data_IF_456957196157
#
_entry.id   IF_456957196157
#
_cell.length_a   1.000
_cell.length_b   1.000
_cell.length_c   1.000
_cell.angle_alpha   90.00
_cell.angle_beta   90.00
_cell.angle_gamma   90.00
#
_symmetry.space_group_name_H-M   'P 1'
#
loop_
_entity.id
_entity.type
_entity.pdbx_description
1 polymer ?
#
# COMPACT_ATOMS: atom_id res chain seq x y z
N UNK A 1 2.55 -24.36 -3.08
CA UNK A 1 3.99 -23.62 -2.28
C UNK A 1 2.90 -22.27 -2.06
N UNK A 2 3.41 -21.53 -0.91
CA UNK A 2 3.08 -20.72 -0.26
C UNK A 2 2.62 -19.37 -1.40
N UNK A 3 2.62 -18.42 -0.82
CA UNK A 3 2.59 -16.96 -1.91
C UNK A 3 3.69 -16.45 -1.88
N UNK A 4 4.60 -16.44 -0.86
CA UNK A 4 5.92 -15.74 -0.35
C UNK A 4 6.73 -16.62 -1.32
N UNK A 5 6.68 -17.89 -1.35
CA UNK A 5 8.08 -18.45 -2.72
C UNK A 5 7.68 -18.27 -3.68
N UNK A 6 6.91 -17.56 -4.08
CA UNK A 6 6.16 -17.26 -5.33
C UNK A 6 6.10 -15.74 -5.99
N UNK A 7 5.85 -14.85 -4.96
CA UNK A 7 6.13 -13.61 -4.92
C UNK A 7 7.14 -12.91 -3.80
N UNK A 8 7.74 -12.03 -3.93
CA UNK A 8 8.97 -11.04 -3.28
C UNK A 8 7.77 -10.20 -2.61
N UNK A 9 7.54 -10.77 -1.04
CA UNK A 9 6.82 -9.88 -0.39
C UNK A 9 7.01 -9.41 0.68
N UNK A 10 6.65 -8.06 1.37
CA UNK A 10 6.81 -7.37 1.78
C UNK A 10 8.00 -7.97 3.07
N UNK A 11 7.15 -8.69 4.19
CA UNK A 11 6.89 -9.55 5.20
C UNK A 11 8.66 -10.29 5.11
N UNK A 12 8.83 -11.13 3.71
CA UNK A 12 9.80 -11.95 3.57
C UNK A 12 10.91 -11.13 3.13
N UNK A 13 10.74 -9.73 2.65
CA UNK A 13 12.34 -9.29 2.40
C UNK A 13 12.41 -8.47 3.96
N UNK A 14 11.72 -8.03 4.27
CA UNK A 14 12.31 -7.15 6.00
C UNK A 14 12.83 -8.42 6.41
N UNK A 15 12.19 -9.93 6.48
CA UNK A 15 12.70 -10.70 7.38
C UNK A 15 14.55 -11.02 7.07
N UNK A 16 14.86 -11.37 5.58
CA UNK A 16 15.73 -11.35 4.69
C UNK A 16 16.68 -10.12 5.46
N UNK A 17 16.69 -9.15 5.18
CA UNK A 17 16.94 -7.91 5.37
C UNK A 17 17.73 -7.57 7.11
N UNK A 18 16.75 -7.57 8.39
CA UNK A 18 16.51 -7.23 9.24
C UNK A 18 16.99 -8.97 10.07
N UNK A 19 17.14 -9.94 9.32
CA UNK A 19 17.43 -11.31 10.13
C UNK A 19 16.50 -11.76 11.10
N UNK A 20 14.98 -10.98 11.31
CA UNK A 20 14.26 -11.09 11.88
C UNK A 20 13.00 -10.42 11.27
N UNK A 21 11.54 -10.91 11.78
CA UNK A 21 10.38 -10.47 11.30
C UNK A 21 9.94 -8.82 11.74
N UNK A 22 9.69 -8.82 10.69
CA UNK A 22 9.44 -7.07 10.85
C UNK A 22 7.75 -6.94 10.62
N UNK A 23 6.96 -5.88 11.58
CA UNK A 23 5.69 -5.73 11.56
C UNK A 23 5.13 -4.57 11.46
N UNK A 24 3.90 -4.25 10.41
CA UNK A 24 3.39 -2.95 10.12
C UNK A 24 2.72 -2.71 11.09
N UNK A 25 2.71 -1.64 12.14
CA UNK A 25 1.72 -0.76 13.15
C UNK A 25 0.69 0.38 12.61
N UNK A 26 -0.25 0.09 12.05
CA UNK A 26 -1.05 0.87 11.27
C UNK A 26 -1.47 2.23 12.47
N UNK A 27 -0.95 3.45 12.09
CA UNK A 27 -1.53 4.71 13.00
C UNK A 27 -2.11 5.64 11.94
N UNK A 28 -2.85 6.53 12.73
CA UNK A 28 -4.01 7.54 12.76
C UNK A 28 -3.53 8.90 13.17
N UNK A 29 -2.77 9.27 12.28
CA UNK A 29 -2.16 10.79 12.57
C UNK A 29 -3.28 12.41 12.26
N UNK A 30 -4.39 11.75 12.53
CA UNK A 30 -5.71 12.33 12.94
C UNK A 30 -5.75 13.52 11.53
N UNK A 31 -5.27 12.92 10.07
CA UNK A 31 -5.11 14.36 8.63
C UNK A 31 -6.19 13.96 7.85
N UNK A 32 -6.76 14.85 6.99
CA UNK A 32 -7.80 14.93 6.22
C UNK A 32 -7.37 14.47 5.06
N UNK A 33 -7.92 14.60 3.82
CA UNK A 33 -7.51 14.79 2.30
C UNK A 33 -8.34 15.96 2.01
N UNK A 34 -7.39 16.72 0.01
CA UNK A 34 -7.82 17.56 0.27
C UNK A 34 -8.64 17.31 -0.97
N UNK A 35 -9.14 16.63 -1.35
CA UNK A 35 -9.95 15.73 -2.25
C UNK A 35 -11.24 16.10 -1.75
N UNK A 36 -11.60 16.02 -0.40
CA UNK A 36 -12.62 15.21 0.15
C UNK A 36 -12.59 16.73 0.86
N UNK A 37 -12.05 18.21 1.31
CA UNK A 37 -12.87 19.31 1.90
C UNK A 37 -12.45 20.39 1.32
N UNK A 38 -12.31 20.41 0.27
CA UNK A 38 -12.32 21.15 -1.00
C UNK A 38 -11.28 22.07 -1.61
N UNK A 39 -10.08 21.82 -1.09
CA UNK A 39 -8.80 22.27 -1.62
C UNK A 39 -8.31 21.78 -2.78
N UNK A 40 -8.65 20.79 -3.04
CA UNK A 40 -8.31 20.29 -4.84
C UNK A 40 -9.97 19.60 -5.43
N UNK A 41 -10.48 18.62 -4.70
CA UNK A 41 -11.81 18.64 -4.70
C UNK A 41 -13.10 18.22 -3.63
N UNK A 42 -14.33 18.10 -3.98
CA UNK A 42 -15.54 17.77 -3.09
C UNK A 42 -15.83 16.31 -2.97
N UNK A 43 -16.08 15.75 -1.87
CA UNK A 43 -16.74 14.68 -1.34
C UNK A 43 -15.31 13.42 -1.47
N UNK A 44 -14.55 13.55 -2.36
CA UNK A 44 -13.63 12.43 -2.06
C UNK A 44 -13.57 11.65 -3.42
N UNK A 45 -12.56 10.48 -3.47
CA UNK A 45 -12.82 9.75 -4.63
C UNK A 45 -13.31 8.85 -4.47
N UNK A 46 -14.59 8.71 -5.89
CA UNK A 46 -15.54 7.80 -5.83
C UNK A 46 -15.86 6.67 -5.03
N UNK A 47 -14.58 5.86 -5.25
CA UNK A 47 -14.86 4.35 -4.25
C UNK A 47 -14.31 4.56 -3.07
N UNK A 48 -13.53 5.87 -2.46
CA UNK A 48 -13.05 5.58 -0.96
C UNK A 48 -13.94 6.20 -0.12
N UNK A 49 -14.12 5.46 1.06
CA UNK A 49 -14.35 5.33 2.60
C UNK A 49 -13.31 5.36 3.23
N UNK A 50 -12.87 6.11 4.30
CA UNK A 50 -12.07 5.42 5.24
C UNK A 50 -12.18 4.46 6.46
N UNK A 51 -13.04 4.75 6.17
CA UNK A 51 -14.02 3.78 7.52
C UNK A 51 -13.98 2.21 7.07
N UNK A 52 -13.92 2.26 5.60
CA UNK A 52 -13.26 0.61 4.95
C UNK A 52 -12.22 0.05 5.16
N UNK A 53 -11.11 0.94 5.66
CA UNK A 53 -9.84 0.69 5.81
C UNK A 53 -8.92 0.87 7.06
N UNK A 54 -9.52 2.08 7.95
CA UNK A 54 -8.47 2.44 9.33
C UNK A 54 -10.05 2.30 9.89
N UNK A 55 -9.86 2.43 11.36
CA UNK A 55 -10.57 2.95 12.21
C UNK A 55 -10.64 4.33 12.95
N UNK A 56 -11.58 4.50 12.70
CA UNK A 56 -11.55 6.46 13.03
C UNK A 56 -11.59 6.68 14.44
N UNK A 57 -12.12 5.84 15.63
CA UNK A 57 -12.01 5.72 16.34
C UNK A 57 -10.98 6.39 17.19
N UNK A 58 -9.91 5.69 16.10
CA UNK A 58 -8.06 6.06 16.46
C UNK A 58 -7.73 7.05 16.18
N UNK A 59 -7.82 7.78 15.82
CA UNK A 59 -8.08 8.88 16.02
C UNK A 59 -7.78 10.21 16.54
N UNK A 60 -8.41 9.71 18.13
CA UNK A 60 -8.45 10.73 18.88
C UNK A 60 -6.95 10.77 19.30
N UNK A 61 -6.27 9.62 19.98
CA UNK A 61 -5.31 9.03 20.63
C UNK A 61 -4.13 9.93 20.14
N UNK A 62 -3.08 9.93 21.05
CA UNK A 62 -2.00 10.14 20.44
C UNK A 62 -1.24 9.17 19.84
N UNK A 63 0.09 9.66 18.91
CA UNK A 63 0.75 8.51 18.19
C UNK A 63 1.44 7.67 19.49
N UNK A 64 2.02 8.12 20.77
CA UNK A 64 2.31 7.05 21.52
C UNK A 64 1.20 6.14 22.45
N UNK A 65 -0.03 6.55 22.35
CA UNK A 65 -0.87 5.80 23.28
C UNK A 65 -1.34 4.71 21.98
N UNK A 66 -1.47 5.00 20.70
CA UNK A 66 -1.95 3.96 19.54
C UNK A 66 -1.16 2.81 19.68
N UNK A 67 0.46 3.42 20.01
CA UNK A 67 1.64 2.25 19.89
C UNK A 67 1.55 1.24 21.58
N UNK A 68 1.20 2.25 22.32
CA UNK A 68 1.14 1.50 23.35
C UNK A 68 -0.47 0.31 23.63
N UNK A 69 -1.58 0.72 23.11
CA UNK A 69 -2.71 0.01 23.10
C UNK A 69 -2.04 -0.87 22.07
N UNK A 70 -1.24 -0.99 21.15
CA UNK A 70 -0.76 -2.20 20.24
C UNK A 70 0.42 -2.71 20.97
N UNK A 71 0.73 -2.72 22.14
CA UNK A 71 1.91 -3.77 22.76
C UNK A 71 1.80 -5.00 22.54
N UNK A 72 0.30 -5.43 22.19
CA UNK A 72 -0.20 -6.77 22.52
C UNK A 72 0.50 -7.36 20.76
N UNK A 73 0.68 -6.58 19.78
CA UNK A 73 1.04 -6.85 18.68
C UNK A 73 2.55 -7.16 18.74
N UNK A 74 3.16 -6.15 19.01
CA UNK A 74 4.66 -5.95 19.35
C UNK A 74 5.15 -6.96 20.14
N UNK A 75 4.60 -7.82 20.77
CA UNK A 75 5.09 -9.46 20.57
C UNK A 75 4.74 -10.28 19.29
N UNK A 76 4.69 -9.78 18.26
CA UNK A 76 4.06 -10.55 17.09
C UNK A 76 5.66 -10.26 15.91
N UNK A 77 6.50 -10.03 16.45
CA UNK A 77 7.68 -9.42 15.93
C UNK A 77 9.11 -9.04 16.73
N UNK A 78 10.21 -8.43 16.57
CA UNK A 78 10.76 -8.27 17.40
C UNK A 78 11.39 -6.54 16.93
N UNK A 79 10.69 -6.57 15.47
CA UNK A 79 10.83 -4.91 14.97
C UNK A 79 9.71 -4.88 14.47
N UNK A 80 9.41 -3.40 14.27
CA UNK A 80 8.48 -2.72 13.31
C UNK A 80 8.72 -1.42 12.97
N UNK A 81 7.41 -1.40 11.66
CA UNK A 81 7.40 -0.26 10.96
C UNK A 81 6.06 0.89 10.99
N UNK A 82 6.43 2.16 11.66
CA UNK A 82 5.48 3.15 11.62
C UNK A 82 4.65 2.95 10.79
N UNK A 83 3.34 3.15 10.65
CA UNK A 83 2.51 3.04 9.23
C UNK A 83 1.19 3.51 9.57
N UNK A 84 1.62 4.90 8.35
CA UNK A 84 0.72 6.41 8.70
C UNK A 84 0.16 6.29 7.27
N UNK A 85 -1.58 5.18 7.73
CA UNK A 85 -2.12 5.22 6.69
C UNK A 85 -3.32 5.97 5.91
N UNK A 86 -3.71 6.17 6.92
CA UNK A 86 -5.05 7.23 6.77
C UNK A 86 -5.13 8.22 6.00
N UNK A 87 -6.67 8.57 5.37
CA UNK A 87 -6.19 9.64 4.50
C UNK A 87 -4.93 10.25 4.12
N UNK A 88 -4.39 11.51 4.07
CA UNK A 88 -3.29 12.14 2.94
C UNK A 88 -2.34 12.09 4.44
N UNK A 89 -1.54 11.37 5.06
CA UNK A 89 -0.52 11.06 6.03
C UNK A 89 0.24 12.51 5.64
N UNK A 90 0.57 13.48 5.03
CA UNK A 90 1.47 14.25 4.57
C UNK A 90 0.72 15.92 4.81
N UNK A 91 -0.93 16.05 4.99
CA UNK A 91 -1.47 16.98 4.51
C UNK A 91 -1.83 17.53 5.96
N UNK A 92 -0.64 18.15 6.02
CA UNK A 92 -0.10 19.27 7.55
C UNK A 92 0.95 20.00 7.41
N UNK A 93 0.61 21.28 8.08
CA UNK A 93 2.37 21.68 8.04
C UNK A 93 3.61 20.67 8.33
N UNK A 94 4.40 21.42 7.83
CA UNK A 94 5.31 19.71 7.82
C UNK A 94 5.81 19.41 9.42
N UNK A 95 6.10 20.31 10.12
CA UNK A 95 6.61 20.85 11.90
C UNK A 95 5.34 19.74 12.68
N UNK A 96 4.17 19.91 11.94
CA UNK A 96 3.17 18.71 12.96
C UNK A 96 3.16 17.23 12.50
N UNK A 97 3.83 16.94 10.89
CA UNK A 97 4.57 15.70 10.57
C UNK A 97 5.42 15.24 11.47
N UNK A 98 6.62 15.94 11.13
CA UNK A 98 7.80 15.98 11.76
C UNK A 98 7.48 15.43 13.27
N UNK A 99 6.54 16.25 14.32
CA UNK A 99 6.57 15.84 15.67
C UNK A 99 5.84 14.57 15.63
N UNK A 100 4.85 14.41 14.71
CA UNK A 100 3.80 13.22 14.59
C UNK A 100 4.93 11.66 14.40
N UNK A 101 6.09 12.00 13.48
CA UNK A 101 7.04 10.93 12.76
C UNK A 101 8.25 10.64 13.90
N UNK A 102 8.01 11.70 14.67
CA UNK A 102 9.53 11.60 15.43
C UNK A 102 8.72 10.92 16.74
N UNK A 103 7.84 11.08 17.16
CA UNK A 103 7.10 10.67 18.14
C UNK A 103 7.15 8.93 18.04
N UNK A 104 6.88 8.63 17.23
CA UNK A 104 6.83 6.95 16.27
C UNK A 104 8.11 6.67 16.35
N UNK A 105 8.61 7.12 15.32
CA UNK A 105 10.76 6.73 15.54
C UNK A 105 11.32 6.66 16.70
N UNK A 106 11.22 7.23 17.92
CA UNK A 106 11.65 7.10 18.99
C UNK A 106 10.69 6.35 19.78
N UNK A 107 9.76 5.50 19.45
CA UNK A 107 9.55 4.43 19.96
C UNK A 107 10.18 3.48 19.67
N UNK A 108 10.70 1.88 20.70
CA UNK A 108 11.46 1.02 21.08
C UNK A 108 11.12 0.26 20.10
N UNK A 109 12.12 -0.29 19.24
CA UNK A 109 11.95 -1.30 18.27
C UNK A 109 11.22 -1.05 16.89
N UNK A 110 11.17 0.43 16.64
CA UNK A 110 10.62 0.89 15.23
C UNK A 110 12.19 1.34 14.17
N UNK A 111 12.25 0.51 13.56
CA UNK A 111 13.19 0.46 12.42
C UNK A 111 12.86 1.56 11.17
N UNK A 112 11.73 2.04 11.26
CA UNK A 112 11.42 3.29 9.87
C UNK A 112 9.85 3.23 9.93
N UNK A 113 9.36 3.89 8.50
CA UNK A 113 8.45 4.74 8.53
C UNK A 113 7.56 4.51 7.12
N UNK A 114 6.54 3.92 7.14
CA UNK A 114 5.45 4.22 5.78
C UNK A 114 4.40 5.27 6.29
N UNK A 115 4.76 6.05 4.72
CA UNK A 115 3.65 7.04 4.72
C UNK A 115 2.58 6.98 3.71
N UNK A 116 1.61 6.19 3.80
CA UNK A 116 0.86 6.83 3.29
C UNK A 116 -0.41 8.07 2.53
N UNK A 117 0.08 8.57 1.10
CA UNK A 117 -0.36 10.01 1.21
C UNK A 117 -0.70 9.80 -0.68
N UNK A 118 -1.06 10.88 -0.89
CA UNK A 118 -1.26 11.35 -2.50
C UNK A 118 -0.46 11.92 -3.17
N UNK A 119 0.25 11.69 -4.30
CA UNK A 119 0.76 12.17 -5.41
C UNK A 119 1.24 13.60 -5.21
N UNK A 120 -0.17 14.49 -5.50
CA UNK A 120 -0.11 15.65 -5.09
C UNK A 120 -0.22 16.53 -3.98
N UNK A 121 0.21 15.49 -2.98
CA UNK A 121 0.18 16.21 -1.84
C UNK A 121 2.10 16.08 -0.70
N UNK A 122 3.00 15.91 -1.38
CA UNK A 122 4.12 15.96 -1.14
C UNK A 122 4.63 17.21 -1.65
N UNK A 123 4.79 18.41 -0.99
CA UNK A 123 6.14 19.07 -0.75
C UNK A 123 7.44 19.12 -0.40
N UNK A 124 8.00 19.84 -1.27
CA UNK A 124 9.58 19.78 -1.09
C UNK A 124 10.37 19.55 0.35
N UNK A 125 9.66 20.26 1.73
CA UNK A 125 9.47 20.01 3.17
C UNK A 125 9.47 18.61 3.54
N UNK A 126 8.26 17.93 3.24
CA UNK A 126 7.98 16.82 3.59
C UNK A 126 9.10 16.06 3.13
N UNK A 127 9.68 15.82 1.42
CA UNK A 127 10.55 15.31 0.94
C UNK A 127 11.82 15.21 1.56
N UNK A 128 12.32 16.76 1.75
CA UNK A 128 13.30 16.61 2.91
C UNK A 128 13.48 15.99 3.95
N UNK A 129 12.17 16.52 4.70
CA UNK A 129 11.67 15.51 6.13
C UNK A 129 12.13 13.85 5.91
N UNK A 130 11.67 13.13 5.22
CA UNK A 130 11.72 12.10 4.60
C UNK A 130 13.26 11.58 4.46
N UNK A 131 14.04 12.31 3.64
CA UNK A 131 15.06 11.99 3.64
C UNK A 131 16.21 12.25 4.68
N UNK A 132 16.08 13.27 5.38
CA UNK A 132 16.62 13.35 6.34
C UNK A 132 16.63 11.81 7.37
N UNK A 133 15.51 11.07 7.62
CA UNK A 133 15.25 9.85 8.06
C UNK A 133 15.75 8.56 7.61
N UNK A 134 15.84 8.57 6.21
CA UNK A 134 16.29 7.62 5.54
C UNK A 134 18.36 8.07 6.23
N UNK A 135 18.78 9.17 5.87
CA UNK A 135 20.50 9.39 6.33
C UNK A 135 20.49 9.01 7.81
N UNK A 136 19.82 9.16 8.43
CA UNK A 136 19.98 8.70 9.51
C UNK A 136 20.03 6.84 10.14
N UNK A 137 19.44 6.42 8.89
CA UNK A 137 19.41 4.65 8.63
C UNK A 137 17.98 4.34 8.60
N UNK A 138 17.13 4.88 9.06
CA UNK A 138 15.65 4.71 9.13
C UNK A 138 15.18 3.78 7.34
N UNK A 139 13.98 2.68 7.77
CA UNK A 139 13.91 2.64 6.33
C UNK A 139 12.27 2.91 6.15
N UNK A 140 12.64 4.35 5.04
CA UNK A 140 11.50 4.63 4.61
C UNK A 140 10.72 4.21 3.60
N UNK A 141 9.39 4.53 3.64
CA UNK A 141 8.61 4.28 2.37
C UNK A 141 7.37 5.01 2.27
N UNK A 142 7.66 5.57 1.81
CA UNK A 142 6.61 6.62 0.28
C UNK A 142 5.49 5.90 0.18
N UNK A 143 4.37 5.70 0.36
CA UNK A 143 3.25 4.95 -0.21
C UNK A 143 2.16 5.83 -0.81
N UNK A 144 2.32 5.83 -2.02
CA UNK A 144 1.64 6.82 -3.03
C UNK A 144 0.45 5.96 -3.69
N UNK A 145 -0.71 6.52 -3.24
CA UNK A 145 -2.06 6.55 -3.72
C UNK A 145 -2.44 6.42 -5.63
N UNK A 146 -1.95 6.10 -6.49
CA UNK A 146 -1.70 6.45 -7.44
C UNK A 146 -3.27 5.41 -8.25
N UNK A 147 -3.93 4.53 -7.86
CA UNK A 147 -4.38 3.74 -8.38
C UNK A 147 -4.52 3.21 -9.72
N UNK A 148 -4.07 3.83 -10.49
CA UNK A 148 -4.00 3.44 -12.24
C UNK A 148 -3.86 4.68 -12.96
N UNK A 149 -2.69 4.14 -13.88
CA UNK A 149 -2.11 5.47 -14.85
C UNK A 149 -2.96 5.54 -16.13
N UNK A 150 -3.89 5.44 -15.94
CA UNK A 150 -4.74 6.00 -16.62
C UNK A 150 -5.81 7.24 -16.87
N UNK A 151 -5.23 8.57 -17.22
CA UNK A 151 -5.59 9.69 -16.85
C UNK A 151 -7.24 10.38 -16.75
N UNK A 152 -7.87 8.93 -17.98
CA UNK A 152 -9.37 9.13 -17.90
C UNK A 152 -10.48 8.61 -16.94
N UNK A 153 -9.59 6.84 -16.07
CA UNK A 153 -9.98 6.93 -15.33
C UNK A 153 -9.72 7.80 -13.78
N UNK A 154 -8.70 8.28 -13.46
CA UNK A 154 -8.42 9.04 -12.65
C UNK A 154 -9.33 10.59 -12.86
N UNK A 155 -9.72 10.57 -13.43
CA UNK A 155 -10.99 11.76 -13.62
C UNK A 155 -12.35 11.12 -13.30
N UNK A 156 -12.52 10.02 -13.59
CA UNK A 156 -13.96 9.72 -13.30
C UNK A 156 -14.10 9.40 -12.08
N UNK A 157 -12.63 8.83 -11.37
CA UNK A 157 -12.81 8.42 -10.10
C UNK A 157 -12.75 9.47 -9.38
N UNK A 158 -13.02 11.10 -9.70
CA UNK A 158 -12.36 12.00 -8.85
C UNK A 158 -11.49 11.90 -8.24
N UNK A 159 -10.21 11.50 -8.51
CA UNK A 159 -8.73 10.98 -8.04
C UNK A 159 -8.36 12.75 -7.76
N UNK A 160 -8.01 13.70 -8.04
CA UNK A 160 -7.47 15.06 -8.17
C UNK A 160 -6.33 15.06 -8.72
N UNK A 161 -5.46 13.98 -9.06
CA UNK A 161 -4.41 14.11 -9.73
C UNK A 161 -4.32 13.50 -10.53
N UNK A 162 -3.32 13.32 -11.85
CA UNK A 162 -2.60 13.03 -12.94
C UNK A 162 -1.76 11.84 -12.44
N UNK A 163 -2.05 10.95 -13.72
CA UNK A 163 -0.21 10.30 -13.62
C UNK A 163 1.06 10.93 -13.68
N UNK A 164 1.33 12.22 -14.20
CA UNK A 164 2.49 12.81 -14.79
C UNK A 164 2.39 13.07 -13.08
N UNK A 165 1.90 14.14 -12.46
CA UNK A 165 2.00 14.13 -11.45
C UNK A 165 2.64 12.88 -9.93
N UNK A 166 2.13 12.11 -10.34
CA UNK A 166 2.96 10.37 -9.73
C UNK A 166 4.06 10.44 -9.99
N UNK A 167 4.84 10.36 -11.32
CA UNK A 167 5.69 9.81 -12.05
C UNK A 167 7.01 11.06 -11.60
N UNK A 168 6.45 12.57 -11.61
CA UNK A 168 7.23 13.65 -11.24
C UNK A 168 7.65 13.38 -9.87
N UNK A 169 6.54 12.85 -8.74
CA UNK A 169 6.98 13.14 -7.43
C UNK A 169 7.71 11.77 -6.88
N UNK A 170 7.50 10.37 -7.99
CA UNK A 170 7.98 9.02 -7.46
C UNK A 170 9.50 9.52 -8.12
N UNK A 171 9.93 9.91 -8.97
CA UNK A 171 11.28 10.19 -9.18
C UNK A 171 11.87 11.53 -8.33
N UNK A 172 11.22 12.29 -8.16
CA UNK A 172 12.15 12.94 -6.92
C UNK A 172 12.45 11.87 -5.59
N UNK A 173 11.43 11.69 -5.24
CA UNK A 173 11.45 11.25 -3.41
C UNK A 173 12.74 9.92 -3.85
N UNK A 174 12.75 8.61 -5.38
CA UNK A 174 14.02 8.02 -5.13
C UNK A 174 15.25 8.26 -5.16
N UNK A 175 15.58 9.93 -6.25
CA UNK A 175 16.59 10.35 -6.35
C UNK A 175 17.05 11.03 -4.60
N UNK A 176 16.39 11.15 -3.70
CA UNK A 176 17.01 11.25 -2.36
C UNK A 176 16.49 10.52 -1.59
N UNK A 177 16.63 9.02 -2.44
CA UNK A 177 16.79 7.51 -1.35
C UNK A 177 15.40 6.76 -0.62
N UNK A 178 14.50 7.54 -1.21
CA UNK A 178 12.86 7.44 -0.27
C UNK A 178 12.68 6.20 -1.20
N UNK A 179 12.21 5.18 -0.70
CA UNK A 179 11.93 3.96 -1.52
C UNK A 179 10.43 4.17 -1.71
N UNK A 180 9.73 4.10 -2.88
CA UNK A 180 8.12 4.40 -3.36
C UNK A 180 7.28 2.82 -3.13
N UNK A 181 6.22 2.79 -2.91
CA UNK A 181 5.55 1.74 -2.46
C UNK A 181 4.13 2.48 -3.38
N UNK A 182 3.70 1.89 -4.77
CA UNK A 182 2.60 2.57 -5.42
C UNK A 182 1.53 1.93 -5.30
N UNK A 183 0.01 1.97 -4.90
CA UNK A 183 -1.50 1.68 -4.62
C UNK A 183 -1.76 1.42 -6.13
N UNK A 184 -2.69 0.31 -6.48
CA UNK A 184 -3.19 0.30 -7.78
C UNK A 184 -4.37 -0.39 -7.49
N UNK A 185 -5.47 -0.29 -7.92
CA UNK A 185 -6.96 -0.75 -7.79
C UNK A 185 -7.18 -1.96 -9.65
N UNK A 186 -7.43 -2.77 -9.19
CA UNK A 186 -7.64 -3.73 -10.41
C UNK A 186 -9.40 -3.78 -10.32
N UNK A 187 -10.35 -3.58 -11.27
CA UNK A 187 -11.29 -3.69 -11.50
C UNK A 187 -11.96 -2.29 -11.64
N UNK A 188 -11.21 -0.87 -11.91
CA UNK A 188 -11.98 0.21 -11.97
C UNK A 188 -12.54 0.61 -13.45
N UNK A 189 -13.65 1.08 -12.83
CA UNK A 189 -14.46 1.57 -13.82
C UNK A 189 -14.25 1.70 -15.13
N UNK A 190 -14.60 0.73 -16.66
CA UNK A 190 -14.17 1.27 -17.58
C UNK A 190 -12.57 0.87 -18.01
N UNK A 191 -12.35 -0.17 -17.25
CA UNK A 191 -10.46 -0.29 -17.36
C UNK A 191 -10.66 -1.60 -17.82
N UNK A 192 -10.17 -2.25 -18.71
CA UNK A 192 -9.89 -3.25 -19.12
C UNK A 192 -8.50 -3.83 -18.47
N UNK A 193 -8.13 -5.62 -19.11
CA UNK A 193 -6.97 -5.93 -18.33
C UNK A 193 -5.90 -5.47 -18.64
N UNK A 194 -6.02 -5.45 -20.30
CA UNK A 194 -5.06 -4.42 -20.66
C UNK A 194 -4.45 -2.85 -20.46
N UNK A 195 -5.40 -1.96 -20.35
CA UNK A 195 -5.03 -1.25 -18.99
C UNK A 195 -4.40 -1.23 -18.01
N UNK A 196 -4.89 -2.11 -17.07
CA UNK A 196 -4.28 -2.57 -15.76
C UNK A 196 -2.68 -2.95 -16.07
N UNK A 197 -2.45 -4.01 -16.78
CA UNK A 197 -0.93 -4.40 -18.00
C UNK A 197 -0.16 -2.82 -18.02
N UNK A 198 -1.04 -1.99 -18.93
CA UNK A 198 -0.35 -0.25 -19.05
C UNK A 198 0.36 0.06 -17.81
N UNK A 199 -0.87 0.06 -17.06
CA UNK A 199 -0.52 0.64 -15.95
C UNK A 199 0.52 0.41 -14.95
N UNK A 200 1.11 -1.10 -15.23
CA UNK A 200 1.72 -1.75 -14.59
C UNK A 200 2.91 -0.97 -14.72
N UNK A 201 3.47 -1.71 -16.43
CA UNK A 201 3.90 -1.05 -17.07
C UNK A 201 4.56 0.57 -16.98
N UNK A 202 3.93 1.12 -16.83
CA UNK A 202 3.92 2.84 -16.63
C UNK A 202 4.59 2.86 -15.25
N UNK A 203 4.45 2.29 -14.31
CA UNK A 203 4.84 2.28 -12.66
C UNK A 203 6.25 1.89 -12.84
N UNK A 204 6.17 0.63 -13.47
CA UNK A 204 8.02 -0.47 -13.45
C UNK A 204 8.73 0.76 -13.99
N UNK A 205 8.63 1.54 -15.40
CA UNK A 205 9.24 2.50 -15.91
C UNK A 205 9.43 3.71 -15.18
N UNK A 206 8.42 4.38 -14.39
CA UNK A 206 8.69 4.98 -13.61
C UNK A 206 9.87 4.76 -12.25
N UNK A 207 9.88 3.45 -11.82
CA UNK A 207 10.54 3.05 -10.76
C UNK A 207 10.32 2.62 -9.95
N UNK A 208 9.20 1.99 -9.71
CA UNK A 208 8.44 2.05 -8.38
C UNK A 208 9.18 0.85 -7.34
N UNK A 209 9.35 1.14 -6.16
CA UNK A 209 10.27 0.12 -5.49
C UNK A 209 9.30 -0.95 -4.97
N UNK A 210 8.18 -0.90 -4.72
CA UNK A 210 6.78 -1.34 -4.11
C UNK A 210 5.57 -1.79 -5.27
N UNK A 211 5.00 -1.91 -4.60
CA UNK A 211 3.53 -2.30 -5.30
C UNK A 211 2.96 -2.88 -4.16
N UNK A 212 1.56 -2.16 -4.22
CA UNK A 212 -0.01 -2.79 -3.22
C UNK A 212 -0.88 -2.89 -3.96
N UNK A 213 -1.17 -4.13 -4.62
CA UNK A 213 -2.50 -4.86 -5.27
C UNK A 213 -4.07 -4.45 -4.29
N UNK A 214 -5.20 -4.17 -5.03
CA UNK A 214 -6.35 -3.97 -4.37
C UNK A 214 -7.05 -4.51 -5.50
N UNK A 215 -8.18 -5.55 -5.33
CA UNK A 215 -8.78 -5.51 -5.39
C UNK A 215 -10.49 -4.34 -5.83
N UNK A 216 -11.01 -4.15 -6.33
CA UNK A 216 -11.97 -2.43 -6.56
C UNK A 216 -13.14 -2.93 -5.49
N UNK A 217 -12.87 -2.21 -4.37
CA UNK A 217 -14.42 -2.65 -3.17
C UNK A 217 -15.05 -1.63 -3.49
N UNK A 218 -16.72 -2.11 -3.28
CA UNK A 218 -17.69 -0.99 -3.49
C UNK A 218 -17.86 -1.24 -1.91
N UNK A 219 -17.88 0.12 -1.37
CA UNK A 219 -18.30 0.15 0.23
C UNK A 219 -19.29 1.45 0.37
N UNK A 220 -19.85 1.04 1.49
CA UNK A 220 -21.00 1.59 2.10
C UNK A 220 -20.73 3.57 1.96
N UNK A 221 -21.63 3.94 1.97
CA UNK A 221 -21.28 5.59 1.81
C UNK A 221 -20.74 6.66 0.43
N UNK A 222 -19.74 5.60 -0.06
CA UNK A 222 -19.05 5.74 -1.12
C UNK A 222 -20.24 6.19 -2.38
N UNK A 223 -19.50 7.20 -3.85
CA UNK A 223 -20.09 7.22 -4.88
C UNK A 223 -20.39 5.90 -5.79
N UNK A 224 -19.38 5.27 -5.69
CA UNK A 224 -20.02 4.13 -6.38
C UNK A 224 -20.67 3.12 -5.95
N UNK A 225 -20.84 3.18 -4.37
CA UNK A 225 -21.97 2.25 -3.98
C UNK A 225 -23.30 3.03 -4.38
N UNK A 226 -23.51 3.99 -4.88
CA UNK A 226 -24.75 4.85 -5.15
C UNK A 226 -24.79 3.70 -6.65
N UNK A 227 -23.71 4.57 -7.81
CA UNK A 227 -23.69 3.92 -8.76
C UNK A 227 -24.29 2.20 -8.90
N UNK A 228 -24.00 1.51 -8.27
CA UNK A 228 -23.84 0.04 -8.09
C UNK A 228 -24.90 -0.07 -7.72
N UNK A 229 -26.17 0.02 -6.31
CA UNK A 229 -26.87 -0.16 -6.58
C UNK A 229 -28.05 0.38 -7.30
N UNK A 230 -28.29 1.70 -8.27
CA UNK A 230 -28.45 1.95 -9.27
C UNK A 230 -28.59 0.73 -10.69
N UNK A 231 -27.90 -0.12 -10.54
CA UNK A 231 -26.94 -0.71 -11.74
C UNK A 231 -26.40 -0.55 -12.93
N UNK A 232 -25.44 0.85 -12.56
CA UNK A 232 -24.83 1.05 -13.28
C UNK A 232 -23.43 1.06 -13.13
N UNK A 233 -22.96 0.18 -12.06
CA UNK A 233 -21.77 -0.14 -12.03
C UNK A 233 -21.55 -1.90 -11.61
N UNK A 234 -20.86 -2.57 -11.94
CA UNK A 234 -20.52 -3.89 -11.41
C UNK A 234 -19.22 -3.89 -11.06
N UNK A 235 -19.45 -5.00 -10.26
CA UNK A 235 -18.30 -5.20 -8.89
C UNK A 235 -16.92 -6.51 -9.94
N UNK A 236 -15.94 -6.25 -9.88
CA UNK A 236 -15.34 -7.41 -10.65
C UNK A 236 -15.09 -9.05 -9.87
N UNK A 237 -15.44 -9.61 -10.52
CA UNK A 237 -15.69 -11.31 -10.05
C UNK A 237 -13.73 -11.46 -9.67
N UNK A 238 -14.11 -12.61 -8.99
CA UNK A 238 -12.57 -13.20 -7.92
C UNK A 238 -11.90 -13.65 -9.66
N UNK A 239 -12.13 -14.77 -10.43
CA UNK A 239 -11.52 -14.95 -11.35
C UNK A 239 -10.77 -14.04 -11.90
N UNK A 240 -11.29 -12.70 -12.50
CA UNK A 240 -10.68 -11.69 -13.20
C UNK A 240 -10.10 -11.24 -12.41
N UNK A 241 -9.90 -10.54 -11.09
CA UNK A 241 -9.08 -10.06 -10.49
C UNK A 241 -7.85 -10.78 -10.85
N UNK A 242 -8.08 -12.13 -10.15
CA UNK A 242 -6.54 -13.10 -9.82
C UNK A 242 -5.78 -13.26 -11.16
N UNK A 243 -6.53 -13.38 -12.56
CA UNK A 243 -6.65 -13.52 -13.71
C UNK A 243 -5.17 -12.23 -13.99
N UNK A 244 -5.99 -11.20 -14.23
CA UNK A 244 -5.17 -10.10 -14.04
C UNK A 244 -3.98 -9.49 -13.02
N UNK A 245 -4.26 -9.83 -11.87
CA UNK A 245 -3.52 -9.73 -10.87
C UNK A 245 -1.77 -10.64 -10.75
N UNK A 246 -2.40 -11.93 -11.13
CA UNK A 246 -1.42 -13.12 -11.63
C UNK A 246 -0.34 -12.12 -12.72
N UNK A 247 -1.00 -12.09 -13.60
CA UNK A 247 -0.43 -11.61 -14.86
C UNK A 247 0.86 -10.40 -14.35
N UNK A 248 0.37 -9.35 -13.86
CA UNK A 248 0.66 -8.76 -13.31
C UNK A 248 1.75 -8.64 -12.64
N UNK A 249 2.13 -10.00 -11.98
CA UNK A 249 2.99 -9.94 -10.68
C UNK A 249 3.85 -11.25 -11.88
N UNK A 250 3.61 -11.89 -12.76
CA UNK A 250 4.69 -12.26 -13.40
C UNK A 250 5.61 -11.27 -14.12
N UNK A 251 4.89 -9.96 -14.72
CA UNK A 251 5.60 -9.31 -15.34
C UNK A 251 6.49 -8.54 -14.49
N UNK A 252 6.39 -8.05 -13.44
CA UNK A 252 7.56 -7.85 -11.88
C UNK A 252 8.63 -8.45 -12.05
N UNK A 253 9.50 -6.97 -11.83
CA UNK A 253 10.80 -7.95 -11.70
C UNK A 253 11.08 -8.18 -10.45
N UNK A 254 11.40 -8.74 -9.56
CA UNK A 254 11.82 -9.65 -8.47
C UNK A 254 12.44 -8.72 -7.79
N UNK A 255 13.00 -7.59 -8.23
CA UNK A 255 13.75 -6.81 -7.14
C UNK A 255 12.19 -5.17 -6.83
N UNK A 256 11.11 -5.21 -7.21
CA UNK A 256 10.39 -4.54 -7.22
C UNK A 256 9.21 -5.11 -5.62
N UNK A 257 8.69 -5.33 -4.42
CA UNK A 257 8.30 -6.09 -3.30
C UNK A 257 6.85 -5.44 -3.68
N UNK A 258 6.08 -6.49 -3.45
CA UNK A 258 4.58 -6.52 -3.16
C UNK A 258 4.65 -6.38 -1.83
N UNK A 259 4.06 -5.31 -1.46
CA UNK A 259 3.33 -5.16 0.02
C UNK A 259 1.77 -5.43 0.14
N UNK A 260 1.74 -5.73 -0.41
CA UNK A 260 0.10 -6.80 -0.61
C UNK A 260 -0.29 -7.34 -2.12
N UNK A 261 -0.05 -8.40 -1.99
CA UNK A 261 -1.38 -9.00 -3.73
C UNK A 261 -2.81 -8.86 -3.58
N UNK A 262 -3.10 -8.46 -2.33
CA UNK A 262 -5.01 -8.53 -2.32
C UNK A 262 -5.37 -7.62 -1.01
N UNK A 263 -6.52 -6.76 -0.68
CA UNK A 263 -7.20 -6.44 0.04
C UNK A 263 -8.07 -6.81 0.76
N UNK A 264 -8.51 -6.43 1.88
CA UNK A 264 -10.02 -6.55 2.73
C UNK A 264 -11.12 -5.33 3.42
N UNK A 265 -12.15 -5.73 2.88
CA UNK A 265 -12.98 -4.67 3.90
C UNK A 265 -14.26 -5.32 4.33
N UNK A 266 -14.73 -5.33 5.78
CA UNK A 266 -15.26 -5.69 6.67
C UNK A 266 -16.67 -5.46 6.33
N UNK A 267 -17.81 -6.71 6.03
CA UNK A 267 -18.96 -6.15 6.39
C UNK A 267 -19.59 -5.33 7.58
N UNK A 268 -20.27 -4.61 7.79
CA UNK A 268 -21.62 -4.21 6.98
C UNK A 268 -20.66 -2.86 5.81
N UNK A 269 -20.15 -2.10 6.10
CA UNK A 269 -19.03 -1.77 5.16
C UNK A 269 -18.71 -2.02 3.93
N UNK A 270 -18.57 -3.53 3.60
CA UNK A 270 -18.29 -3.92 2.13
C UNK A 270 -19.20 -4.36 1.84
N UNK A 271 -19.59 -3.39 0.34
CA UNK A 271 -20.78 -3.51 -0.31
C UNK A 271 -20.81 -5.29 -1.62
N UNK A 272 -19.61 -4.72 -2.05
CA UNK A 272 -19.00 -5.92 -3.05
C UNK A 272 -17.84 -5.78 -3.48
N UNK A 273 -17.28 -6.65 -4.03
CA UNK A 273 -17.48 -8.32 -3.60
C UNK A 273 -17.08 -8.23 -3.15
N UNK A 274 -18.00 -9.95 -2.65
CA UNK A 274 -18.14 -10.20 -1.58
C UNK A 274 -16.54 -10.97 -1.13
N UNK A 275 -16.18 -11.38 -2.21
CA UNK A 275 -14.58 -12.20 -2.12
C UNK A 275 -13.78 -11.41 -0.97
N UNK A 276 -13.70 -9.96 -1.46
CA UNK A 276 -12.93 -9.00 -1.10
C UNK A 276 -13.09 -9.06 1.00
N UNK A 277 -14.30 -9.63 0.79
CA UNK A 277 -14.10 -10.04 2.74
C UNK A 277 -13.10 -10.67 3.59
N UNK A 278 -12.52 -11.57 2.70
CA UNK A 278 -11.53 -12.35 3.28
C UNK A 278 -10.28 -12.38 1.82
N UNK A 279 -9.49 -11.39 2.41
CA UNK A 279 -8.17 -11.33 1.58
C UNK A 279 -7.34 -12.70 1.33
N UNK A 280 -7.79 -13.42 2.12
CA UNK A 280 -6.50 -14.78 2.09
C UNK A 280 -6.99 -15.49 0.80
N UNK A 281 -8.46 -15.43 0.30
CA UNK A 281 -9.04 -16.19 -0.91
C UNK A 281 -8.55 -15.77 -1.80
N UNK A 282 -8.48 -14.72 -2.65
CA UNK A 282 -7.37 -14.04 -3.36
C UNK A 282 -6.10 -14.29 -3.37
N UNK A 283 -5.70 -14.33 -2.14
CA UNK A 283 -3.74 -14.46 -2.23
C UNK A 283 -4.01 -15.85 -2.07
N UNK A 284 -4.92 -16.93 -2.35
CA UNK A 284 -4.55 -18.59 -2.08
C UNK A 284 -4.86 -18.53 -3.67
N UNK A 285 -5.66 -18.05 -4.24
CA UNK A 285 -5.93 -18.49 -5.55
C UNK A 285 -4.81 -17.75 -6.39
N UNK A 286 -4.24 -16.34 -6.17
CA UNK A 286 -3.30 -16.06 -6.60
C UNK A 286 -1.58 -17.10 -6.74
N UNK A 287 -2.03 -17.53 -5.43
CA UNK A 287 -0.93 -18.27 -5.14
C UNK A 287 -0.63 -19.73 -5.85
N UNK A 288 -2.00 -20.42 -6.49
CA UNK A 288 -1.81 -21.47 -7.30
C UNK A 288 -2.01 -21.15 -8.48
N UNK A 289 -2.44 -19.86 -9.02
CA UNK A 289 -2.16 -19.43 -10.64
C UNK A 289 -0.84 -19.13 -10.96
N UNK A 290 -0.15 -18.89 -9.89
CA UNK A 290 1.60 -18.62 -10.02
C UNK A 290 1.80 -19.85 -10.27
N UNK A 291 1.50 -21.02 -8.90
CA UNK A 291 2.40 -22.02 -8.90
C UNK A 291 2.05 -23.25 -10.28
N UNK A 292 0.74 -22.63 -11.23
CA UNK A 292 0.81 -23.34 -12.69
C UNK A 292 1.14 -22.38 -13.53
N UNK A 293 1.13 -21.11 -13.50
CA UNK A 293 2.06 -20.58 -14.56
C UNK A 293 3.35 -19.41 -14.51
N UNK A 294 3.98 -19.38 -13.47
CA UNK A 294 5.27 -19.16 -13.13
C UNK A 294 5.08 -17.92 -11.98
N UNK A 295 6.65 -18.09 -11.23
CA UNK A 295 6.73 -16.66 -10.21
C UNK A 295 6.83 -15.56 -10.53
N UNK A 296 6.96 -14.36 -9.96
CA UNK A 296 6.96 -13.07 -10.34
C UNK A 296 8.43 -12.86 -11.36
N UNK A 297 8.17 -11.89 -12.10
CA UNK A 297 9.21 -11.82 -12.92
C UNK A 297 9.52 -13.06 -14.05
N UNK A 298 8.57 -13.67 -13.98
CA UNK A 298 8.27 -15.27 -14.72
C UNK A 298 8.52 -14.71 -16.19
N UNK A 299 7.74 -13.63 -16.62
CA UNK A 299 7.22 -13.17 -17.94
C UNK A 299 8.45 -12.08 -18.63
N UNK A 300 9.54 -11.91 -17.16
CA UNK A 300 10.24 -10.62 -17.97
C UNK A 300 12.05 -11.47 -18.02
N UNK A 301 11.84 -12.98 -17.77
CA UNK A 301 12.94 -13.84 -18.14
C UNK A 301 14.23 -13.63 -16.98
N UNK A 302 13.49 -12.81 -15.87
CA UNK A 302 13.72 -12.90 -14.52
C UNK A 302 13.09 -13.26 -13.55
N UNK A 303 12.69 -14.92 -13.35
CA UNK A 303 11.83 -15.16 -12.20
C UNK A 303 12.59 -14.75 -10.84
N UNK A 304 11.36 -14.80 -9.89
CA UNK A 304 11.47 -14.68 -8.68
C UNK A 304 12.24 -15.90 -7.68
N UNK A 305 13.38 -16.43 -6.87
CA UNK A 305 13.88 -17.16 -6.69
C UNK A 305 14.01 -16.89 -5.07
N UNK A 306 13.00 -17.89 -4.54
CA UNK A 306 13.01 -18.11 -2.98
C UNK A 306 13.94 -18.80 -2.49
N UNK A 307 14.69 -17.41 -1.28
CA UNK A 307 15.65 -18.01 -0.46
C UNK A 307 15.00 -17.82 0.90
N UNK A 308 15.41 -18.38 1.56
CA UNK A 308 14.70 -18.93 3.07
C UNK A 308 15.47 -17.76 3.44
N UNK A 309 14.85 -17.10 4.67
CA UNK A 309 15.69 -16.13 5.07
C UNK A 309 16.48 -16.80 6.89
N UNK A 310 17.91 -16.48 6.15
CA UNK A 310 18.75 -16.83 7.69
C UNK A 310 18.16 -16.00 8.70
N UNK A 311 17.42 -17.03 10.03
CA UNK A 311 17.26 -16.59 10.91
C UNK A 311 18.56 -16.05 11.73
N UNK A 312 19.07 -14.62 12.79
CA UNK A 312 19.72 -14.50 14.19
C UNK A 312 19.22 -15.61 14.75
N UNK A 313 19.81 -16.73 15.11
CA UNK A 313 19.78 -17.80 16.64
C UNK A 313 19.67 -16.35 17.98
N UNK A 314 18.61 -16.67 18.51
CA UNK A 314 18.65 -16.39 19.85
C UNK A 314 19.83 -16.35 20.91
N UNK A 315 20.84 -15.98 20.63
CA UNK A 315 22.38 -15.62 22.01
C UNK A 315 22.37 -15.27 23.25
N UNK A 316 20.96 -15.84 22.93
CA UNK A 316 20.64 -15.66 24.90
C UNK A 316 20.30 -16.98 25.41
N UNK A 317 21.28 -18.53 25.04
CA UNK A 317 21.38 -19.62 25.90
C UNK A 317 22.24 -19.72 25.71
N UNK A 318 23.54 -19.36 26.66
CA UNK A 318 24.67 -19.74 26.66
C UNK A 318 25.33 -18.21 27.63
N UNK A 319 25.62 -18.27 28.99
CA UNK A 319 26.18 -17.75 29.98
C UNK A 319 25.42 -17.70 31.01
#
# INVERSE_FOLDING_TARGET
MQLHELVNTIGQDLQRRYGEKVHKLTLHGGFSCPNRDGTIGRGGCTFCNVASFADEEVQIKSIHDQLKDRAGEIHRAKKYLAYFQAYTSTYAEVQVLKNMYEEALKAADIVGLCVGTRPDCVPDAVLDLLSDYVQQGYEIWLELGLQTANNDTLKRINRGHDFECYAEITKRARTLGIKVCTHLIVGLPKESRDDNIETLQKVLAVGTDGIKLHGLHIVEGSTMAKAWRAGRLEAPELEEYVAIASEMIRMTPPDVIYHRVSSAARRPTLLSPLWCENRWLAMTEIGLALSEHGAQGSLTGNAFIYTKPELMADRSINN
#
